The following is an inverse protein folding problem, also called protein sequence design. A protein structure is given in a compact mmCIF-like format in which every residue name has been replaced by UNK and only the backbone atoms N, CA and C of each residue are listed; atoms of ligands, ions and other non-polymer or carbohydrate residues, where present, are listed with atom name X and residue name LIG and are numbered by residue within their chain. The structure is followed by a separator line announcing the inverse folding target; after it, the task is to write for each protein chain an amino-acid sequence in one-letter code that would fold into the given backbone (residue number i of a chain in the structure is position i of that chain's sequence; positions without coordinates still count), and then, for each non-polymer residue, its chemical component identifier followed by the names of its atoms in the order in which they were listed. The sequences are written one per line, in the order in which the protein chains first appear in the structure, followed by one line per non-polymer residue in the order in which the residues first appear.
data_IF_456222850955
#
_entry.id   IF_456222850955
#
_cell.length_a   1.000
_cell.length_b   1.000
_cell.length_c   1.000
_cell.angle_alpha   90.00
_cell.angle_beta   90.00
_cell.angle_gamma   90.00
#
_symmetry.space_group_name_H-M   'P 1'
#
loop_
_entity.id
_entity.type
_entity.pdbx_description
1 polymer ?
#
# COMPACT_ATOMS: atom_id res chain seq x y z
N UNK A 1 -11.33 -12.22 4.79
CA UNK A 1 -11.15 -10.85 5.47
C UNK A 1 -9.22 -10.59 5.64
N UNK A 2 -8.79 -11.51 6.46
CA UNK A 2 -7.59 -11.52 6.93
C UNK A 2 -6.57 -11.74 5.95
N UNK A 3 -7.06 -13.12 4.26
CA UNK A 3 -6.40 -12.88 3.17
C UNK A 3 -6.49 -11.72 1.85
N UNK A 4 -7.61 -11.26 1.97
CA UNK A 4 -7.88 -9.87 1.51
C UNK A 4 -7.25 -8.87 1.75
N UNK A 5 -7.21 -8.38 3.24
CA UNK A 5 -5.76 -7.23 3.81
C UNK A 5 -4.73 -7.60 3.88
N UNK A 6 -4.60 -8.86 3.90
CA UNK A 6 -3.14 -9.24 3.25
C UNK A 6 -2.26 -8.94 2.02
N UNK A 7 -3.47 -9.20 0.83
CA UNK A 7 -3.13 -9.01 -0.74
C UNK A 7 -3.69 -7.83 -1.01
N UNK A 8 -4.31 -7.05 -0.22
CA UNK A 8 -4.34 -5.80 -0.12
C UNK A 8 -3.71 -4.76 0.02
N UNK A 9 -2.84 -4.82 1.40
CA UNK A 9 -2.03 -3.99 1.42
C UNK A 9 -0.74 -3.86 0.74
N UNK A 10 -0.58 -5.24 -0.12
CA UNK A 10 0.48 -4.81 -0.75
C UNK A 10 0.25 -4.65 -2.16
N UNK A 11 -1.31 -4.90 -2.59
CA UNK A 11 -1.63 -4.61 -4.06
C UNK A 11 -1.89 -2.78 -3.78
N UNK A 12 -2.24 -2.32 -2.46
CA UNK A 12 -2.50 -0.68 -2.47
C UNK A 12 -1.00 0.12 -2.91
N UNK A 13 0.17 -1.12 -3.32
CA UNK A 13 1.34 -0.23 -3.98
C UNK A 13 2.07 0.93 -3.14
N UNK A 14 1.73 1.17 -1.95
CA UNK A 14 2.21 2.18 -0.59
C UNK A 14 4.04 1.97 -0.70
N UNK A 15 3.89 0.53 -0.50
CA UNK A 15 5.19 0.15 -0.27
C UNK A 15 6.64 0.38 -1.22
N UNK A 16 5.86 0.03 -2.81
CA UNK A 16 6.68 0.48 -3.49
C UNK A 16 6.58 2.27 -3.86
N UNK A 17 5.86 2.81 -3.41
CA UNK A 17 5.99 4.26 -3.97
C UNK A 17 6.55 4.58 -2.64
N UNK A 18 6.55 4.41 -1.36
CA UNK A 18 7.85 4.78 -0.23
C UNK A 18 9.27 4.54 -0.82
N UNK A 19 9.37 3.17 -1.39
CA UNK A 19 10.67 2.41 -1.63
C UNK A 19 11.06 3.59 -2.75
N UNK A 20 10.45 3.69 -4.19
CA UNK A 20 10.28 4.76 -5.10
C UNK A 20 10.64 6.27 -5.21
N UNK A 21 9.83 6.74 -3.89
CA UNK A 21 10.05 7.94 -3.96
C UNK A 21 12.09 8.14 -3.10
N UNK A 22 12.75 7.50 -1.92
CA UNK A 22 13.78 7.74 -1.76
C UNK A 22 14.68 7.50 -2.40
N UNK A 23 14.36 7.40 -4.04
CA UNK A 23 15.66 8.02 -5.00
C UNK A 23 15.57 8.79 -5.43
N UNK A 24 14.15 9.98 -5.23
CA UNK A 24 14.58 11.28 -5.19
C UNK A 24 15.58 11.80 -4.11
N UNK A 25 15.79 11.82 -3.20
CA UNK A 25 16.36 11.89 -1.28
C UNK A 25 17.53 11.91 -1.93
N UNK A 26 18.52 12.93 -2.77
CA UNK A 26 19.82 12.13 -2.96
C UNK A 26 20.92 12.15 -1.89
N UNK A 27 20.79 12.77 -0.38
CA UNK A 27 21.52 12.48 0.44
C UNK A 27 21.34 11.33 1.46
N UNK A 28 20.29 10.30 1.35
CA UNK A 28 19.44 9.31 1.56
C UNK A 28 19.75 8.01 0.94
N UNK A 29 20.07 8.05 -0.25
CA UNK A 29 20.30 7.21 -1.23
C UNK A 29 21.19 5.76 -0.85
N UNK A 30 20.88 5.24 0.12
CA UNK A 30 22.27 3.87 0.49
C UNK A 30 20.94 2.52 0.01
N UNK A 31 21.89 1.53 -0.15
CA UNK A 31 21.32 0.15 -0.20
C UNK A 31 20.29 -0.44 1.01
N UNK A 32 21.10 0.13 2.44
CA UNK A 32 20.17 -0.11 3.79
C UNK A 32 18.57 0.65 3.95
N UNK A 33 18.82 1.65 3.17
CA UNK A 33 17.08 2.52 2.98
C UNK A 33 16.19 1.67 2.45
N UNK A 34 16.77 1.18 1.35
CA UNK A 34 15.73 0.41 0.13
C UNK A 34 15.85 -1.01 0.95
N UNK A 35 16.80 -1.42 1.45
CA UNK A 35 16.31 -2.92 2.32
C UNK A 35 15.36 -2.59 3.52
N UNK A 36 15.58 -1.77 4.16
CA UNK A 36 14.59 -1.11 5.47
C UNK A 36 13.39 -1.15 5.10
N UNK A 37 13.26 -0.38 4.00
CA UNK A 37 11.81 -0.02 3.20
C UNK A 37 11.12 -1.08 3.17
N UNK A 38 11.76 -2.10 1.83
CA UNK A 38 11.37 -3.13 1.13
C UNK A 38 11.23 -4.38 2.57
N UNK A 39 11.48 -4.62 3.65
CA UNK A 39 11.18 -4.97 5.09
C UNK A 39 10.04 -4.55 5.44
N UNK A 40 9.07 -3.62 5.40
CA UNK A 40 8.13 -3.36 5.80
C UNK A 40 8.05 -3.25 7.19
N UNK A 41 8.97 -1.77 7.98
CA UNK A 41 8.87 -1.21 8.66
C UNK A 41 7.37 -0.64 9.35
N UNK A 42 7.52 -1.23 10.94
CA UNK A 42 5.97 -0.66 11.45
C UNK A 42 5.17 0.69 10.88
N UNK A 43 5.98 1.77 10.46
CA UNK A 43 5.84 2.78 9.78
C UNK A 43 4.92 2.69 8.83
N UNK A 44 5.97 1.88 7.51
CA UNK A 44 5.37 1.75 6.12
C UNK A 44 4.32 0.41 6.14
N UNK A 45 4.26 -0.11 6.94
CA UNK A 45 3.10 -1.36 7.16
C UNK A 45 1.46 -0.66 7.40
N UNK A 46 1.55 0.32 8.81
CA UNK A 46 0.82 1.21 9.19
C UNK A 46 0.15 1.95 7.89
N UNK A 47 1.12 2.48 7.40
CA UNK A 47 0.51 3.65 6.43
C UNK A 47 0.05 2.77 5.17
N UNK A 48 0.45 1.71 4.89
CA UNK A 48 -0.32 0.85 3.91
C UNK A 48 -1.08 0.70 4.02
N UNK A 49 -1.75 -0.06 5.61
CA UNK A 49 -2.89 -0.58 5.83
C UNK A 49 -4.21 0.68 5.79
N UNK A 50 -3.79 2.15 6.13
CA UNK A 50 -4.27 3.12 6.10
C UNK A 50 -4.76 3.87 5.14
N UNK A 51 -3.85 3.39 3.90
CA UNK A 51 -4.05 3.34 2.63
C UNK A 51 -4.96 2.53 1.41
N UNK A 52 -4.76 1.39 1.97
CA UNK A 52 -5.80 0.39 1.67
C UNK A 52 -7.18 0.71 2.04
N UNK A 53 -7.53 0.85 3.37
CA UNK A 53 -8.61 1.42 3.81
C UNK A 53 -9.42 2.78 3.33
N UNK A 54 -8.33 3.35 3.28
CA UNK A 54 -8.76 4.79 2.50
C UNK A 54 -9.33 4.71 1.14
N UNK A 55 -8.70 3.89 0.46
CA UNK A 55 -8.99 3.86 -0.89
C UNK A 55 -10.64 2.85 -1.16
N UNK A 56 -10.48 1.97 -0.01
CA UNK A 56 -12.12 0.74 -0.41
C UNK A 56 -13.15 2.08 0.31
N UNK A 57 -12.59 2.90 1.50
CA UNK A 57 -13.95 3.32 1.74
C UNK A 57 -14.22 5.20 0.39
N UNK A 58 -13.28 5.13 -0.30
CA UNK A 58 -13.49 6.52 -1.29
C UNK A 58 -14.48 5.44 -2.18
N UNK A 59 -13.78 4.43 -2.34
CA UNK A 59 -14.45 4.29 -4.11
C UNK A 59 -15.52 2.82 -3.66
N UNK A 60 -15.59 2.55 -2.35
CA UNK A 60 -16.68 1.71 -2.51
C UNK A 60 -18.10 1.61 -2.93
N UNK A 61 -18.82 2.54 -2.72
CA UNK A 61 -20.18 3.35 -2.82
C UNK A 61 -19.98 2.90 -4.80
N UNK A 62 -19.21 3.52 -5.92
CA UNK A 62 -19.20 3.48 -6.83
C UNK A 62 -18.43 1.70 -7.61
N UNK A 63 -18.02 1.54 -6.87
CA UNK A 63 -17.62 -0.42 -6.82
C UNK A 63 -18.92 -0.77 -6.48
N UNK A 64 -20.09 -0.87 -5.87
CA UNK A 64 -21.44 -1.65 -5.57
C UNK A 64 -21.78 -1.12 -6.62
N UNK A 65 -21.99 -0.03 -7.17
CA UNK A 65 -22.92 0.37 -8.76
C UNK A 65 -22.43 -0.37 -9.93
N UNK A 66 -21.14 -0.55 -9.91
CA UNK A 66 -20.84 -1.59 -10.70
C UNK A 66 -20.74 -2.98 -10.90
N UNK A 67 -20.88 -3.47 -9.69
CA UNK A 67 -21.43 -4.58 -9.39
C UNK A 67 -19.92 -5.13 -9.42
N UNK A 68 -19.42 -4.63 -9.12
CA UNK A 68 -17.46 -5.42 -8.61
C UNK A 68 -17.46 -6.13 -7.66
N UNK A 69 -17.96 -6.01 -6.66
CA UNK A 69 -18.08 -6.54 -5.19
C UNK A 69 -18.89 -7.74 -5.02
N UNK A 70 -19.70 -8.51 -6.33
CA UNK A 70 -20.08 -9.74 -5.92
C UNK A 70 -19.67 -10.50 -7.59
N UNK A 71 -18.35 -10.17 -7.64
CA UNK A 71 -17.78 -11.35 -8.72
C UNK A 71 -16.99 -12.20 -8.38
N UNK A 72 -16.35 -11.93 -7.34
CA UNK A 72 -15.56 -12.48 -6.31
C UNK A 72 -16.08 -13.54 -5.11
#
# INVERSE_FOLDING_TARGET
MEEYMRNGVLSAGYIMLTVTSFVGMEDFVTPEIFNWASNKPKIIDASSIAIRLMNDVTSHKFEQERGLLNAT
#
